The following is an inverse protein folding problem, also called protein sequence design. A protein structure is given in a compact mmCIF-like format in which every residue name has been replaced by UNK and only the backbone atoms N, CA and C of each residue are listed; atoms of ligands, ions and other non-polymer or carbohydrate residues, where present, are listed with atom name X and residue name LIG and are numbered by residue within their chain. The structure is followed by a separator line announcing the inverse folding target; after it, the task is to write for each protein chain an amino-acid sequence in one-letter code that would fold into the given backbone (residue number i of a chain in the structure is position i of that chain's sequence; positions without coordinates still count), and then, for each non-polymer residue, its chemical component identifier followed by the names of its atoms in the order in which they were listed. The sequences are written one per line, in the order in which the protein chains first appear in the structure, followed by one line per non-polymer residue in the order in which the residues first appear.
data_IF_573188891063
#
_entry.id   IF_573188891063
#
_cell.length_a   1.000
_cell.length_b   1.000
_cell.length_c   1.000
_cell.angle_alpha   90.00
_cell.angle_beta   90.00
_cell.angle_gamma   90.00
#
_symmetry.space_group_name_H-M   'P 1'
#
loop_
_entity.id
_entity.type
_entity.pdbx_description
1 polymer ?
#
# COMPACT_ATOMS: atom_id res chain seq x y z
N UNK A 1 27.19 -0.65 -19.27
CA UNK A 1 28.04 0.26 -19.23
C UNK A 1 28.00 0.69 -17.88
N UNK A 2 30.05 0.65 -17.49
CA UNK A 2 29.54 0.80 -16.05
C UNK A 2 29.82 2.30 -15.25
N UNK A 3 29.47 2.03 -14.17
CA UNK A 3 29.25 3.45 -13.55
C UNK A 3 29.88 4.79 -13.72
N UNK A 4 31.76 4.19 -13.34
CA UNK A 4 32.91 4.57 -13.56
C UNK A 4 33.05 5.67 -15.17
N UNK A 5 32.57 4.78 -16.28
CA UNK A 5 32.48 5.64 -17.36
C UNK A 5 31.75 6.33 -17.83
N UNK A 6 30.31 6.40 -16.74
CA UNK A 6 29.43 7.56 -17.14
C UNK A 6 30.03 8.99 -16.49
N UNK A 7 30.48 8.87 -15.42
CA UNK A 7 31.22 9.27 -14.06
C UNK A 7 32.25 10.48 -15.34
N UNK A 8 33.53 9.55 -15.70
CA UNK A 8 33.88 10.04 -16.75
C UNK A 8 34.12 10.73 -17.18
N UNK A 9 32.87 10.65 -18.78
CA UNK A 9 32.49 11.55 -19.90
C UNK A 9 31.49 12.40 -19.19
N UNK A 10 30.38 12.50 -18.09
CA UNK A 10 29.69 13.48 -17.78
C UNK A 10 31.17 14.70 -16.65
N UNK A 11 31.95 14.38 -16.61
CA UNK A 11 33.39 15.15 -15.43
C UNK A 11 34.33 15.88 -17.32
N UNK A 12 34.26 15.35 -18.40
CA UNK A 12 34.44 15.90 -19.57
C UNK A 12 33.88 17.28 -20.06
N UNK A 13 32.05 16.98 -19.81
CA UNK A 13 31.44 18.26 -20.39
C UNK A 13 31.80 19.37 -20.20
N UNK A 14 32.11 20.31 -20.89
CA UNK A 14 31.87 21.72 -20.87
C UNK A 14 30.58 22.60 -20.09
N UNK A 15 30.63 23.55 -19.49
CA UNK A 15 29.25 23.79 -18.71
C UNK A 15 28.34 24.22 -19.17
N UNK A 16 28.33 24.48 -21.05
CA UNK A 16 27.26 24.77 -21.53
C UNK A 16 26.81 23.36 -21.90
N UNK A 17 27.34 22.03 -22.14
CA UNK A 17 27.05 20.98 -22.44
C UNK A 17 26.33 20.00 -21.14
N UNK A 18 27.04 20.56 -19.53
CA UNK A 18 26.68 20.02 -18.69
C UNK A 18 25.45 21.06 -18.61
N UNK A 19 24.82 22.06 -18.80
CA UNK A 19 23.95 22.47 -19.15
C UNK A 19 22.75 22.22 -19.41
N UNK A 20 23.09 21.64 -20.70
CA UNK A 20 21.76 21.07 -21.82
C UNK A 20 21.71 19.10 -21.57
N UNK A 21 22.82 18.82 -21.15
CA UNK A 21 22.34 17.25 -19.97
C UNK A 21 21.84 17.65 -18.90
N UNK A 22 21.52 18.64 -18.02
CA UNK A 22 20.84 18.92 -16.46
C UNK A 22 19.51 19.45 -16.94
N UNK A 23 19.25 20.35 -17.93
CA UNK A 23 17.95 20.35 -18.40
C UNK A 23 17.06 19.50 -19.11
N UNK A 24 17.71 18.40 -19.94
CA UNK A 24 17.29 17.29 -20.50
C UNK A 24 16.78 16.05 -19.28
N UNK A 25 17.74 16.00 -18.25
CA UNK A 25 17.31 15.36 -16.67
C UNK A 25 16.54 15.43 -16.08
N UNK A 26 16.56 16.83 -15.29
CA UNK A 26 15.75 17.48 -14.69
C UNK A 26 14.24 17.40 -14.96
N UNK A 27 13.71 17.38 -15.78
CA UNK A 27 12.37 16.74 -16.07
C UNK A 27 11.97 15.44 -15.77
N UNK A 28 12.66 14.58 -16.44
CA UNK A 28 12.60 13.31 -16.23
C UNK A 28 12.67 12.97 -14.69
N UNK A 29 13.22 13.53 -14.05
CA UNK A 29 13.72 13.15 -12.67
C UNK A 29 12.62 13.91 -11.91
N UNK A 30 12.02 14.75 -11.91
CA UNK A 30 11.07 15.52 -11.86
C UNK A 30 9.41 15.14 -11.64
N UNK A 31 9.49 14.28 -12.97
CA UNK A 31 8.10 13.67 -12.94
C UNK A 31 8.24 11.99 -12.63
N UNK A 32 9.39 11.73 -12.56
CA UNK A 32 9.81 10.21 -11.85
C UNK A 32 9.61 10.49 -10.21
N UNK A 33 9.87 11.30 -9.48
CA UNK A 33 9.39 11.76 -8.33
C UNK A 33 8.08 12.53 -8.14
N UNK A 34 7.67 13.38 -8.58
CA UNK A 34 6.16 13.38 -8.84
C UNK A 34 5.41 11.80 -8.63
N UNK A 35 5.57 11.05 -10.12
CA UNK A 35 5.20 9.52 -9.80
C UNK A 35 5.15 8.83 -8.46
N UNK A 36 6.12 8.69 -8.22
CA UNK A 36 6.69 7.88 -6.68
C UNK A 36 6.19 8.66 -5.66
N UNK A 37 5.74 9.87 -5.42
CA UNK A 37 5.29 10.55 -4.93
C UNK A 37 3.75 10.76 -4.78
N UNK A 38 3.09 10.58 -6.10
CA UNK A 38 1.30 10.88 -6.45
C UNK A 38 0.60 9.74 -6.69
N UNK A 39 1.47 9.09 -7.37
CA UNK A 39 0.92 7.75 -8.15
C UNK A 39 0.19 6.47 -7.07
N UNK A 40 1.07 6.09 -5.82
CA UNK A 40 0.79 5.64 -4.83
C UNK A 40 -0.90 5.89 -4.72
N UNK A 41 -1.56 7.34 -4.20
CA UNK A 41 -2.91 8.03 -3.85
C UNK A 41 -3.67 7.76 -4.93
N UNK A 42 -3.45 8.48 -6.32
CA UNK A 42 -4.21 8.12 -7.48
C UNK A 42 -4.50 6.75 -8.01
N UNK A 43 -3.81 5.83 -7.37
CA UNK A 43 -3.58 4.53 -7.76
C UNK A 43 -5.25 3.86 -6.94
N UNK A 44 -4.69 4.02 -5.35
CA UNK A 44 -5.69 3.50 -4.36
C UNK A 44 -7.10 4.26 -5.12
N UNK A 45 -6.84 5.98 -5.03
CA UNK A 45 -8.45 6.77 -5.34
C UNK A 45 -8.78 5.60 -6.64
N UNK A 46 -8.44 5.51 -7.65
CA UNK A 46 -9.04 4.77 -8.65
C UNK A 46 -9.49 3.21 -8.33
N UNK A 47 -8.41 2.87 -7.91
CA UNK A 47 -9.30 0.93 -7.40
C UNK A 47 -10.03 1.51 -6.77
N UNK A 48 -10.31 2.10 -5.18
CA UNK A 48 -11.45 1.95 -4.97
C UNK A 48 -12.53 2.49 -5.57
N UNK A 49 -12.38 3.30 -6.33
CA UNK A 49 -13.96 4.01 -7.23
C UNK A 49 -14.51 2.73 -8.21
N UNK A 50 -13.51 2.05 -8.67
CA UNK A 50 -13.39 0.73 -9.79
C UNK A 50 -14.36 -0.11 -8.52
N UNK A 51 -13.72 -0.80 -7.39
CA UNK A 51 -14.34 -1.18 -6.23
C UNK A 51 -15.60 -0.71 -6.03
N UNK A 52 -16.25 0.13 -5.39
CA UNK A 52 -17.21 0.87 -5.66
C UNK A 52 -18.74 1.33 -6.38
N UNK A 53 -18.01 0.90 -7.82
CA UNK A 53 -18.77 0.32 -8.89
C UNK A 53 -18.93 -1.10 -9.39
N UNK A 54 -18.24 -1.87 -8.65
CA UNK A 54 -18.58 -3.01 -8.21
C UNK A 54 -17.52 -3.59 -10.02
N UNK A 55 -16.71 -2.61 -10.32
CA UNK A 55 -16.08 -3.29 -11.66
C UNK A 55 -15.45 -3.89 -10.76
N UNK A 56 -14.23 -4.05 -10.02
CA UNK A 56 -13.19 -4.71 -9.34
C UNK A 56 -14.02 -5.58 -7.93
N UNK A 57 -13.36 -6.67 -8.04
CA UNK A 57 -13.59 -7.17 -6.72
C UNK A 57 -12.98 -6.37 -5.92
N UNK A 58 -13.49 -6.63 -4.39
CA UNK A 58 -12.50 -6.63 -3.37
C UNK A 58 -12.01 -7.18 -2.60
N UNK A 59 -10.82 -7.01 -2.15
CA UNK A 59 -10.08 -8.20 -0.65
C UNK A 59 -11.48 -8.39 -0.02
N UNK A 60 -11.67 -9.67 0.25
CA UNK A 60 -12.44 -10.15 1.73
C UNK A 60 -11.49 -9.72 2.75
N UNK A 61 -12.51 -8.75 3.68
CA UNK A 61 -12.22 -7.82 5.02
C UNK A 61 -13.19 -7.25 5.56
N UNK A 62 -13.38 -6.96 6.89
CA UNK A 62 -13.62 -6.67 8.26
C UNK A 62 -13.37 -4.85 7.66
N UNK A 63 -14.37 -4.29 8.58
CA UNK A 63 -14.37 -2.73 8.84
C UNK A 63 -14.26 -2.54 9.80
N UNK A 64 -15.11 -3.23 11.04
CA UNK A 64 -14.89 -3.32 12.50
C UNK A 64 -14.23 -4.81 13.04
N UNK A 65 -13.73 -4.52 14.43
CA UNK A 65 -12.89 -5.71 14.84
C UNK A 65 -14.21 -6.68 15.21
N UNK A 66 -13.54 -7.76 14.92
CA UNK A 66 -15.01 -9.09 15.30
C UNK A 66 -14.75 -9.37 16.66
N UNK A 67 -15.56 -10.49 17.53
CA UNK A 67 -15.64 -10.63 18.70
C UNK A 67 -14.86 -11.61 18.66
N UNK A 68 -14.45 -12.74 17.78
CA UNK A 68 -13.46 -13.89 17.84
C UNK A 68 -12.13 -13.76 16.77
N UNK A 69 -11.48 -13.93 16.70
CA UNK A 69 -10.03 -13.85 15.76
C UNK A 69 -10.91 -14.63 14.33
N UNK A 70 -11.23 -15.37 14.15
CA UNK A 70 -11.71 -16.68 13.51
C UNK A 70 -13.28 -16.25 12.55
N UNK A 71 -13.69 -15.11 12.80
CA UNK A 71 -14.63 -14.29 12.22
C UNK A 71 -14.11 -13.36 11.07
N UNK A 72 -12.88 -12.84 11.57
CA UNK A 72 -12.27 -11.88 10.16
C UNK A 72 -11.79 -13.22 9.05
N UNK A 73 -11.98 -12.85 7.87
CA UNK A 73 -11.16 -13.13 6.58
C UNK A 73 -9.71 -13.63 6.63
N UNK A 74 -9.47 -14.67 6.10
CA UNK A 74 -8.06 -14.65 6.60
C UNK A 74 -6.96 -13.95 5.47
N UNK A 75 -5.85 -13.58 5.22
CA UNK A 75 -5.41 -12.48 4.62
C UNK A 75 -4.79 -13.27 3.44
N UNK A 76 -5.08 -12.85 2.43
CA UNK A 76 -4.93 -13.44 0.89
C UNK A 76 -3.90 -12.43 0.39
N UNK A 77 -2.82 -13.54 0.03
CA UNK A 77 -1.43 -12.82 -0.55
C UNK A 77 -1.96 -12.36 -1.60
N UNK A 78 -1.66 -10.51 -2.04
CA UNK A 78 -2.15 -9.89 -3.27
C UNK A 78 -0.87 -9.90 -4.38
N UNK A 79 0.45 -10.39 -3.68
CA UNK A 79 1.67 -10.86 -4.76
C UNK A 79 1.40 -11.62 -5.69
N UNK A 80 1.00 -12.51 -6.56
CA UNK A 80 1.37 -13.76 -6.96
C UNK A 80 2.46 -13.44 -8.39
N UNK A 81 3.26 -14.26 -9.04
CA UNK A 81 4.33 -14.57 -9.52
C UNK A 81 5.55 -13.32 -9.31
N UNK A 82 5.17 -12.36 -8.58
CA UNK A 82 6.28 -11.48 -8.33
C UNK A 82 5.92 -9.96 -8.98
N UNK A 83 4.21 -10.23 -8.97
CA UNK A 83 3.39 -9.17 -9.57
C UNK A 83 2.44 -8.54 -8.21
N UNK A 84 2.42 -7.59 -7.81
CA UNK A 84 1.51 -7.02 -6.89
C UNK A 84 -0.21 -6.88 -8.02
N UNK A 85 -0.85 -7.46 -7.51
CA UNK A 85 -1.99 -7.29 -7.28
C UNK A 85 -3.11 -6.10 -7.36
N UNK A 86 -3.22 -4.76 -7.34
CA UNK A 86 -3.42 -3.73 -6.72
C UNK A 86 -4.90 -3.68 -6.41
N UNK A 87 -5.97 -4.19 -7.05
CA UNK A 87 -7.11 -4.62 -6.72
C UNK A 87 -7.63 -5.56 -5.47
N UNK A 88 -6.83 -6.46 -5.49
CA UNK A 88 -6.54 -7.50 -3.79
C UNK A 88 -5.91 -6.96 -2.97
N UNK A 89 -5.39 -5.82 -3.28
CA UNK A 89 -4.60 -5.26 -2.01
C UNK A 89 -5.16 -3.87 -0.80
N UNK A 90 -5.34 -4.23 0.61
CA UNK A 90 -6.28 -4.01 1.69
C UNK A 90 -6.09 -2.41 1.68
N UNK A 91 -6.94 -1.57 1.84
CA UNK A 91 -7.06 -0.43 2.01
C UNK A 91 -6.59 0.09 3.75
N UNK A 92 -6.50 1.25 4.11
CA UNK A 92 -6.64 1.68 5.35
C UNK A 92 -7.81 1.35 6.25
N UNK A 93 -7.42 0.99 7.21
CA UNK A 93 -9.15 0.08 8.57
C UNK A 93 -9.35 -1.02 8.10
N UNK A 94 -8.79 -1.72 6.76
CA UNK A 94 -9.38 -3.38 6.64
C UNK A 94 -8.94 -4.48 7.72
N UNK A 95 -9.15 -5.54 7.99
CA UNK A 95 -9.28 -5.89 9.08
C UNK A 95 -9.37 -7.54 8.77
N UNK A 96 -8.20 -8.03 8.79
CA UNK A 96 -8.32 -9.78 8.47
C UNK A 96 -7.70 -10.32 9.55
N UNK A 97 -7.34 -11.67 9.85
CA UNK A 97 -6.82 -12.19 10.59
C UNK A 97 -5.43 -13.31 9.63
N UNK A 98 -4.29 -13.40 10.49
CA UNK A 98 -3.62 -13.64 10.18
C UNK A 98 -2.21 -14.69 11.28
N UNK A 99 -1.75 -15.83 11.36
CA UNK A 99 -1.65 -16.72 12.16
C UNK A 99 -2.68 -16.24 13.37
N UNK A 100 -3.53 -16.57 13.56
CA UNK A 100 -4.23 -16.81 15.14
C UNK A 100 -4.33 -15.25 15.56
N UNK A 101 -3.99 -14.28 14.67
CA UNK A 101 -4.24 -12.79 14.85
C UNK A 101 -5.08 -11.93 14.26
N UNK A 102 -5.59 -11.11 15.25
CA UNK A 102 -6.40 -9.75 14.02
C UNK A 102 -5.16 -8.79 13.66
N UNK A 103 -5.57 -8.84 12.53
CA UNK A 103 -4.16 -7.21 11.84
C UNK A 103 -5.16 -6.57 10.80
N UNK A 104 -5.00 -5.01 11.47
CA UNK A 104 -5.79 -3.72 10.93
C UNK A 104 -4.18 -2.94 10.07
N UNK A 105 -5.03 -2.95 8.52
CA UNK A 105 -4.08 -2.20 7.60
C UNK A 105 -4.36 -1.06 8.26
N UNK A 106 -2.66 0.13 8.01
CA UNK A 106 -2.74 1.64 8.78
C UNK A 106 -2.22 2.28 7.60
N UNK A 107 -1.92 1.52 6.48
CA UNK A 107 -1.27 2.63 5.80
C UNK A 107 -2.14 3.20 4.82
N UNK A 108 -1.82 4.25 4.56
CA UNK A 108 -2.93 5.27 3.55
C UNK A 108 -2.84 4.88 2.03
N UNK A 109 -2.44 3.86 1.77
CA UNK A 109 -2.95 3.76 0.11
C UNK A 109 -3.08 2.16 0.57
N UNK A 110 -2.74 1.39 -0.52
CA UNK A 110 -2.76 0.01 -0.98
C UNK A 110 -1.88 -0.74 0.01
N UNK A 111 -2.01 -1.64 0.91
CA UNK A 111 -1.52 -2.53 1.63
C UNK A 111 -1.32 -3.42 1.06
N UNK A 112 -0.09 -4.15 0.35
CA UNK A 112 0.20 -5.75 -0.30
C UNK A 112 0.80 -6.47 0.81
N UNK A 113 1.67 -5.93 1.88
CA UNK A 113 2.37 -6.79 2.47
C UNK A 113 1.95 -7.49 3.94
N UNK A 114 2.90 -8.98 4.04
CA UNK A 114 2.30 -9.97 5.02
C UNK A 114 1.97 -9.19 6.44
N UNK A 115 1.22 -9.13 7.33
CA UNK A 115 0.94 -8.97 8.31
C UNK A 115 1.89 -9.41 9.19
N UNK A 116 2.77 -8.81 10.43
CA UNK A 116 4.05 -8.62 10.95
C UNK A 116 4.77 -8.47 10.75
N UNK A 117 5.16 -8.83 9.01
CA UNK A 117 6.17 -8.28 8.50
C UNK A 117 7.13 -7.11 8.49
N UNK A 118 6.18 -6.12 8.78
CA UNK A 118 6.04 -4.37 9.04
C UNK A 118 4.96 -3.72 9.73
N UNK A 119 4.82 -2.24 10.18
CA UNK A 119 4.33 -1.70 10.57
C UNK A 119 3.57 -1.02 9.72
N UNK A 120 3.11 -1.46 8.48
CA UNK A 120 1.86 -1.46 8.09
C UNK A 120 0.41 -2.11 8.26
N UNK A 121 0.78 -3.05 9.01
CA UNK A 121 -0.29 -3.56 9.66
C UNK A 121 -0.21 -3.67 11.14
N UNK A 122 -0.88 -2.94 11.83
CA UNK A 122 -0.89 -3.05 13.34
C UNK A 122 -2.25 -4.02 13.87
N UNK A 123 -1.19 -4.86 14.42
CA UNK A 123 -2.06 -6.07 15.61
C UNK A 123 -3.32 -5.37 16.51
N UNK A 124 -4.46 -6.16 16.28
CA UNK A 124 -5.51 -5.33 16.80
C UNK A 124 -5.78 -6.60 18.32
N UNK A 125 -6.88 -6.32 19.17
CA UNK A 125 -7.46 -7.24 19.51
C UNK A 125 -9.06 -7.05 19.03
N UNK A 126 -9.26 -8.59 19.69
CA UNK A 126 -11.19 -8.24 19.33
C UNK A 126 -12.17 -7.49 20.11
N UNK A 127 -12.80 -7.42 19.58
CA UNK A 127 -13.93 -6.08 20.09
C UNK A 127 -14.82 -6.87 21.46
N UNK A 128 -14.59 -6.19 22.62
CA UNK A 128 -14.81 -6.76 23.86
C UNK A 128 -16.29 -7.24 23.78
N UNK A 129 -17.01 -8.09 24.64
CA UNK A 129 -18.09 -8.01 24.35
C UNK A 129 -18.65 -7.44 25.18
N UNK A 130 -20.01 -6.83 24.59
CA UNK A 130 -20.81 -5.90 25.16
C UNK A 130 -21.59 -6.46 26.57
N UNK A 131 -20.98 -5.92 28.00
CA UNK A 131 -21.81 -6.56 28.63
C UNK A 131 -23.44 -6.32 28.96
N UNK A 132 -24.74 -7.20 29.02
CA UNK A 132 -25.42 -7.29 28.85
C UNK A 132 -25.84 -5.92 29.90
N UNK A 133 -26.35 -4.70 29.30
CA UNK A 133 -26.96 -3.68 29.77
C UNK A 133 -28.06 -4.44 30.95
N UNK A 134 -27.64 -3.78 32.12
CA UNK A 134 -28.68 -4.35 33.41
C UNK A 134 -30.20 -3.22 32.77
N UNK A 135 -31.07 -3.71 31.99
CA UNK A 135 -31.96 -3.03 32.08
C UNK A 135 -33.02 -3.06 33.52
N UNK A 136 -32.38 -2.29 34.37
CA UNK A 136 -33.22 -2.30 35.64
C UNK A 136 -34.53 -1.33 35.06
N UNK A 137 -35.72 -1.99 34.87
CA UNK A 137 -37.15 -1.78 35.05
C UNK A 137 -37.90 -0.93 36.18
#
# INVERSE_FOLDING_TARGET
MELDTIKTNIEKLSTKELTELLNWLFPYHEARLNHDRYAPEAEAAAIKQLQEDGKLEMPDALKTPPRDVEDAPEWQNPVQGGRTHLHQCYHSGDIIQHDGRLWKSVYPHLNHEVPGASDLWVQIEPAAAEEPSEHTE
#
